data_IF_302339472354
#
_entry.id   IF_302339472354
#
_cell.length_a   1.000
_cell.length_b   1.000
_cell.length_c   1.000
_cell.angle_alpha   90.00
_cell.angle_beta   90.00
_cell.angle_gamma   90.00
#
_symmetry.space_group_name_H-M   'P 1'
#
loop_
_entity.id
_entity.type
_entity.pdbx_description
1 polymer ?
#
# COMPACT_ATOMS: atom_id res chain seq x y z
N UNK A 1 -3.98 -3.90 -1.26
CA UNK A 1 -3.72 -4.82 -1.47
C UNK A 1 -2.80 -5.44 -0.99
N UNK A 2 -2.65 -7.00 -1.26
CA UNK A 2 -1.52 -7.61 -0.74
C UNK A 2 -0.92 -9.10 -0.86
N UNK A 3 0.32 -9.46 -0.90
CA UNK A 3 0.40 -10.58 -1.83
C UNK A 3 0.66 -11.75 -0.82
N UNK A 4 0.68 -13.23 -0.94
CA UNK A 4 0.77 -14.20 0.18
C UNK A 4 2.64 -13.72 0.44
N UNK A 5 2.83 -13.71 1.95
CA UNK A 5 4.65 -13.82 1.57
C UNK A 5 5.68 -14.89 1.56
N UNK A 6 5.68 -15.13 0.17
CA UNK A 6 6.19 -16.10 -0.12
C UNK A 6 7.74 -15.97 -1.32
N UNK A 7 8.84 -16.87 -0.73
CA UNK A 7 9.98 -16.38 -1.12
C UNK A 7 9.81 -16.67 -2.74
N UNK A 8 10.67 -15.40 -3.10
CA UNK A 8 10.72 -15.33 -4.48
C UNK A 8 9.67 -14.98 -5.01
N UNK A 9 8.42 -14.89 -4.43
CA UNK A 9 7.09 -14.25 -5.23
C UNK A 9 7.04 -12.51 -4.77
N UNK A 10 7.47 -12.03 -3.83
CA UNK A 10 7.32 -10.91 -3.02
C UNK A 10 8.78 -9.63 -2.77
N UNK A 11 9.52 -8.96 -2.81
CA UNK A 11 10.17 -7.99 -2.62
C UNK A 11 11.43 -8.62 -3.53
N UNK A 12 11.16 -8.80 -5.08
CA UNK A 12 12.33 -9.52 -5.74
C UNK A 12 13.21 -9.08 -6.15
N UNK A 13 13.41 -7.41 -6.10
CA UNK A 13 14.12 -6.55 -6.20
C UNK A 13 15.12 -6.10 -4.81
N UNK A 14 14.72 -6.37 -4.16
CA UNK A 14 15.87 -6.88 -2.46
C UNK A 14 16.83 -7.55 -3.05
N UNK A 15 16.63 -8.94 -3.92
CA UNK A 15 17.71 -9.69 -4.32
C UNK A 15 18.26 -9.10 -5.58
N UNK A 16 19.92 -9.19 -5.40
CA UNK A 16 20.78 -9.98 -4.03
C UNK A 16 21.12 -9.35 -2.85
N UNK A 17 20.05 -8.07 -2.27
CA UNK A 17 20.92 -7.80 -1.38
C UNK A 17 20.59 -8.43 -0.22
N UNK A 18 19.33 -9.32 -0.32
CA UNK A 18 18.65 -10.46 0.50
C UNK A 18 18.62 -11.75 -0.25
N UNK A 19 18.38 -13.13 0.57
CA UNK A 19 17.48 -14.23 0.00
C UNK A 19 16.45 -13.55 -0.04
N UNK A 20 16.10 -15.20 -1.15
CA UNK A 20 14.29 -14.72 -1.25
C UNK A 20 13.70 -15.32 0.28
N UNK A 21 14.16 -15.72 0.91
CA UNK A 21 13.36 -15.64 2.29
C UNK A 21 13.36 -15.33 3.03
N UNK A 22 14.88 -13.77 2.85
CA UNK A 22 15.07 -12.73 4.12
C UNK A 22 13.91 -11.76 3.13
N UNK A 23 13.65 -11.62 2.41
CA UNK A 23 13.02 -10.79 1.29
C UNK A 23 11.30 -11.36 1.68
N UNK A 24 10.97 -12.27 1.79
CA UNK A 24 9.47 -12.83 1.94
C UNK A 24 9.27 -12.46 3.54
N UNK A 25 10.84 -12.40 4.41
CA UNK A 25 10.72 -12.60 6.26
C UNK A 25 10.27 -11.06 6.15
N UNK A 26 10.76 -10.17 5.55
CA UNK A 26 10.75 -8.83 5.60
C UNK A 26 9.20 -8.02 5.13
N UNK A 27 9.02 -8.23 3.70
CA UNK A 27 7.80 -8.46 3.71
C UNK A 27 6.50 -8.85 4.35
N UNK A 28 6.43 -10.14 5.20
CA UNK A 28 5.83 -10.75 6.24
C UNK A 28 5.97 -9.90 7.57
N UNK A 29 7.16 -8.96 8.45
CA UNK A 29 7.15 -8.32 8.60
C UNK A 29 6.49 -6.90 8.54
N UNK A 30 6.60 -6.22 7.70
CA UNK A 30 5.84 -4.98 6.84
C UNK A 30 4.41 -5.10 7.15
N UNK A 31 3.78 -6.31 6.65
CA UNK A 31 2.51 -6.75 6.02
C UNK A 31 1.56 -7.13 8.02
N UNK A 32 2.57 -7.54 9.24
CA UNK A 32 2.17 -7.80 10.00
C UNK A 32 1.99 -6.07 11.40
N UNK A 33 3.60 -5.37 10.69
CA UNK A 33 3.23 -3.99 11.42
C UNK A 33 2.10 -3.09 10.79
N UNK A 34 1.47 -3.53 9.12
CA UNK A 34 0.58 -2.54 8.76
C UNK A 34 -1.08 -2.69 9.07
N UNK A 35 -1.07 -4.18 9.17
CA UNK A 35 -2.19 -4.70 9.78
C UNK A 35 -2.02 -4.21 11.11
N UNK A 36 -1.42 -4.58 11.66
CA UNK A 36 -2.20 -4.00 13.33
C UNK A 36 -2.35 -2.36 13.65
N UNK A 37 -1.58 -1.72 12.69
CA UNK A 37 -1.32 -0.48 12.27
C UNK A 37 -2.96 0.03 11.97
N UNK A 38 -3.39 -0.60 11.01
CA UNK A 38 -4.85 0.10 10.19
C UNK A 38 -6.08 -0.72 11.02
N UNK A 39 -5.65 -1.67 11.91
CA UNK A 39 -6.74 -2.47 12.60
C UNK A 39 -7.29 -1.05 13.94
N UNK A 40 -6.52 -0.70 14.00
CA UNK A 40 -6.66 0.35 14.71
C UNK A 40 -7.00 1.64 13.98
N UNK A 41 -7.36 1.75 13.53
CA UNK A 41 -7.58 3.17 12.21
C UNK A 41 -9.33 2.98 12.55
N UNK A 42 -9.99 4.09 12.95
CA UNK A 42 -11.55 4.30 13.07
C UNK A 42 -12.44 4.27 12.16
N UNK A 43 -13.34 4.45 11.80
CA UNK A 43 -14.23 4.44 11.03
C UNK A 43 -14.03 4.01 9.84
N UNK A 44 -13.44 3.57 9.51
CA UNK A 44 -13.38 2.28 8.01
C UNK A 44 -13.56 0.97 8.19
N UNK A 45 -14.06 0.42 7.06
CA UNK A 45 -14.19 -1.17 7.02
C UNK A 45 -13.08 -1.74 6.26
N UNK A 46 -12.82 -2.84 6.96
CA UNK A 46 -11.08 -3.44 6.57
C UNK A 46 -11.21 -4.76 5.27
N UNK A 47 -10.49 -4.29 4.22
CA UNK A 47 -10.77 -5.33 3.28
C UNK A 47 -9.08 -5.34 2.71
N UNK A 48 -8.91 -7.29 2.52
CA UNK A 48 -7.38 -7.29 2.13
C UNK A 48 -7.45 -8.41 0.50
N UNK A 49 -7.43 -7.61 -0.13
CA UNK A 49 -7.86 -8.35 -1.59
C UNK A 49 -6.34 -8.65 -1.83
N UNK A 50 -6.43 -9.95 -1.85
CA UNK A 50 -5.24 -10.94 -2.04
C UNK A 50 -4.85 -11.62 -3.02
N UNK A 51 -3.62 -11.66 -3.54
CA UNK A 51 -3.31 -12.85 -4.53
C UNK A 51 -2.01 -13.76 -4.02
N UNK A 52 -1.45 -15.33 -4.06
CA UNK A 52 -2.39 -15.80 -5.27
C UNK A 52 -4.11 -15.99 -4.60
N UNK A 53 -4.84 -16.54 -5.13
CA UNK A 53 -6.19 -16.91 -4.75
C UNK A 53 -6.59 -17.22 -3.51
N UNK A 54 -5.72 -18.86 -3.62
CA UNK A 54 -5.88 -19.10 -2.21
C UNK A 54 -5.16 -18.82 -0.97
N UNK A 55 -4.32 -17.89 -1.44
CA UNK A 55 -3.83 -17.40 0.07
C UNK A 55 -4.53 -16.74 1.38
N UNK A 56 -5.59 -16.73 1.08
CA UNK A 56 -6.94 -16.58 1.85
C UNK A 56 -6.93 -16.75 3.62
N UNK A 57 -6.76 -18.37 3.53
CA UNK A 57 -6.35 -18.42 4.82
C UNK A 57 -4.94 -17.86 5.68
N UNK A 58 -3.67 -18.09 4.76
CA UNK A 58 -2.61 -17.69 5.43
C UNK A 58 -2.67 -15.96 5.66
N UNK A 59 -2.97 -15.22 5.18
CA UNK A 59 -3.58 -13.78 5.73
C UNK A 59 -3.65 -13.72 6.30
N UNK A 60 -5.23 -14.44 7.21
CA UNK A 60 -5.87 -14.53 7.60
C UNK A 60 -5.19 -14.90 9.06
N UNK A 61 -4.09 -15.61 8.85
CA UNK A 61 -3.69 -16.35 9.73
C UNK A 61 -2.81 -15.13 10.98
N UNK A 62 -2.24 -14.68 9.41
CA UNK A 62 -1.27 -13.45 9.79
C UNK A 62 -2.28 -11.99 10.49
N UNK A 63 -3.24 -11.73 9.51
CA UNK A 63 -3.85 -10.19 10.24
C UNK A 63 -4.98 -10.72 10.96
N UNK A 64 -5.66 -11.63 11.11
CA UNK A 64 -6.58 -11.88 12.23
C UNK A 64 -8.07 -11.73 11.45
N UNK A 65 -9.31 -12.17 12.58
CA UNK A 65 -10.44 -11.57 11.60
C UNK A 65 -11.16 -10.61 11.75
N UNK A 66 -10.18 -8.84 12.02
CA UNK A 66 -10.71 -7.98 11.73
C UNK A 66 -11.27 -7.48 10.83
N UNK A 67 -10.65 -8.13 9.15
CA UNK A 67 -10.40 -8.01 7.94
C UNK A 67 -11.02 -8.57 7.37
N UNK A 68 -12.02 -8.56 6.08
CA UNK A 68 -12.85 -8.90 5.09
C UNK A 68 -11.37 -9.51 3.82
N UNK A 69 -11.20 -10.82 3.66
CA UNK A 69 -10.64 -11.25 2.38
C UNK A 69 -11.43 -11.49 1.17
N UNK A 70 -10.36 -11.18 0.06
CA UNK A 70 -11.24 -11.04 -1.17
C UNK A 70 -9.98 -11.34 -1.60
N UNK A 71 -10.24 -12.58 -3.00
CA UNK A 71 -8.84 -12.42 -4.01
C UNK A 71 -9.22 -11.66 -4.81
N UNK A 72 -7.85 -11.24 -5.13
CA UNK A 72 -7.96 -9.96 -6.67
C UNK A 72 -7.93 -10.76 -7.78
N UNK A 73 -8.89 -10.32 -9.36
CA UNK A 73 -8.75 -10.58 -9.96
C UNK A 73 -7.59 -10.83 -10.51
N UNK A 74 -7.99 -11.96 -11.86
CA UNK A 74 -7.01 -11.66 -13.06
C UNK A 74 -6.54 -10.66 -13.67
N UNK A 75 -5.56 -10.36 -14.44
CA UNK A 75 -5.42 -9.45 -15.14
C UNK A 75 -3.57 -8.58 -14.49
N UNK A 76 -3.75 -7.04 -15.51
CA UNK A 76 -2.28 -6.58 -14.63
C UNK A 76 -3.21 -5.59 -13.44
N UNK A 77 -2.34 -4.78 -13.32
CA UNK A 77 -2.52 -4.21 -12.08
C UNK A 77 -3.82 -2.94 -11.79
N UNK A 78 -4.04 -2.62 -12.98
CA UNK A 78 -5.00 -1.48 -13.20
C UNK A 78 -6.93 -2.33 -13.22
N UNK A 79 -6.06 -3.69 -14.01
CA UNK A 79 -7.61 -4.45 -13.88
C UNK A 79 -8.02 -5.07 -12.44
N UNK A 80 -6.78 -5.19 -11.72
CA UNK A 80 -7.23 -5.75 -10.79
C UNK A 80 -7.81 -4.21 -9.57
N UNK A 81 -6.83 -2.97 -9.37
CA UNK A 81 -7.27 -2.08 -8.63
C UNK A 81 -8.96 -2.04 -9.35
N UNK A 82 -9.29 -1.39 -10.46
CA UNK A 82 -10.52 -1.32 -10.77
C UNK A 82 -11.79 -1.89 -10.32
N UNK A 83 -11.49 -3.79 -10.18
CA UNK A 83 -12.18 -4.70 -9.76
C UNK A 83 -12.38 -4.37 -8.33
N UNK A 84 -11.14 -4.00 -7.41
CA UNK A 84 -11.03 -3.86 -6.14
C UNK A 84 -12.35 -2.67 -6.01
N UNK A 85 -12.26 -1.62 -6.53
CA UNK A 85 -13.28 -0.34 -6.66
C UNK A 85 -14.59 -0.78 -6.70
N UNK A 86 -14.87 -1.95 -7.61
CA UNK A 86 -15.97 -1.89 -8.17
C UNK A 86 -16.88 -3.24 -7.41
N UNK A 87 -15.81 -4.26 -6.86
CA UNK A 87 -16.15 -4.74 -5.44
C UNK A 87 -16.72 -4.24 -4.32
N UNK A 88 -16.36 -3.52 -4.13
CA UNK A 88 -16.04 -2.70 -2.94
C UNK A 88 -17.85 -1.36 -2.98
N UNK A 89 -18.17 -1.00 -3.94
CA UNK A 89 -18.68 -0.22 -4.69
C UNK A 89 -20.17 -1.09 -4.32
N UNK A 90 -20.38 -2.50 -5.22
CA UNK A 90 -21.72 -3.22 -5.33
C UNK A 90 -21.61 -3.74 -3.77
N UNK A 91 -20.43 -3.47 -3.12
CA UNK A 91 -21.10 -4.00 -1.43
C UNK A 91 -22.06 -2.74 -0.66
N UNK A 92 -21.88 -1.46 -1.46
CA UNK A 92 -22.43 -0.14 -0.72
C UNK A 92 -21.51 0.69 -0.16
N UNK A 93 -20.39 0.57 -0.50
CA UNK A 93 -18.90 1.14 0.12
C UNK A 93 -19.15 2.47 -1.07
N UNK A 94 -19.16 3.74 -0.63
CA UNK A 94 -18.99 4.92 -1.44
C UNK A 94 -18.08 5.73 -1.53
N UNK A 95 -16.76 5.64 -0.44
CA UNK A 95 -15.58 6.56 -0.14
C UNK A 95 -14.62 5.06 0.00
N UNK A 96 -13.77 5.02 -1.22
CA UNK A 96 -13.08 3.79 -0.98
C UNK A 96 -11.29 4.30 -1.15
N UNK A 97 -10.91 3.70 -0.27
CA UNK A 97 -9.25 4.05 -0.11
C UNK A 97 -8.47 2.64 -0.11
N UNK A 98 -7.89 2.72 -1.48
CA UNK A 98 -7.07 1.38 -2.29
C UNK A 98 -5.26 1.82 -1.23
N UNK A 99 -4.47 0.90 -0.81
CA UNK A 99 -3.03 1.38 -0.66
C UNK A 99 -2.56 0.18 -0.63
N UNK A 100 -0.97 0.05 -0.80
CA UNK A 100 0.06 -1.22 -0.46
C UNK A 100 0.26 -1.53 0.33
N UNK A 101 0.71 -2.69 0.44
CA UNK A 101 1.36 -3.64 1.56
C UNK A 101 2.14 -3.52 1.70
N UNK A 102 3.20 -2.86 1.67
CA UNK A 102 4.59 -2.71 2.09
C UNK A 102 4.81 -0.52 2.22
N UNK A 103 4.15 -0.40 2.61
CA UNK A 103 3.93 1.09 3.24
C UNK A 103 4.36 0.74 4.56
N UNK A 104 5.46 1.27 4.80
CA UNK A 104 6.22 1.39 6.56
C UNK A 104 5.23 3.05 7.22
N UNK A 105 4.60 2.48 8.18
CA UNK A 105 4.52 3.50 9.36
C UNK A 105 3.56 4.61 8.46
N UNK A 106 2.60 4.45 7.86
CA UNK A 106 1.69 5.38 6.67
C UNK A 106 0.84 5.84 7.70
N UNK A 107 1.80 7.30 7.98
CA UNK A 107 0.50 8.10 8.83
C UNK A 107 -1.11 7.98 9.31
N UNK A 108 -1.91 7.66 9.52
CA UNK A 108 -3.50 7.91 10.23
C UNK A 108 -3.85 9.27 9.76
N UNK A 109 -3.06 10.33 9.64
CA UNK A 109 -3.18 11.71 9.13
C UNK A 109 -3.30 11.59 7.86
N UNK A 110 -2.92 10.90 7.03
CA UNK A 110 -2.80 10.84 5.47
C UNK A 110 -4.18 9.94 5.09
N UNK A 111 -4.80 8.89 6.03
CA UNK A 111 -5.86 8.54 5.60
C UNK A 111 -7.16 9.10 6.03
N UNK A 112 -7.15 10.08 6.92
CA UNK A 112 -7.98 10.75 7.43
C UNK A 112 -7.73 12.27 6.18
N UNK A 113 -6.84 12.36 5.74
CA UNK A 113 -7.09 13.24 5.08
C UNK A 113 -7.60 12.51 3.68
N UNK A 114 -7.34 11.57 3.13
CA UNK A 114 -7.72 11.17 1.85
C UNK A 114 -9.38 10.75 2.43
N UNK A 115 -10.20 10.22 3.08
CA UNK A 115 -11.29 10.31 3.34
C UNK A 115 -12.14 11.59 3.84
N UNK A 116 -11.42 12.36 4.13
CA UNK A 116 -11.97 13.61 4.30
C UNK A 116 -11.97 14.31 3.08
N UNK A 117 -11.27 14.32 2.18
CA UNK A 117 -11.40 14.89 0.90
C UNK A 117 -12.13 13.79 -0.09
N UNK A 118 -12.73 12.60 0.15
CA UNK A 118 -13.67 12.05 -0.56
C UNK A 118 -15.20 11.95 0.28
N UNK A 119 -15.39 12.91 1.38
CA UNK A 119 -16.86 12.78 1.77
C UNK A 119 -17.55 13.81 0.76
N UNK A 120 -16.59 14.68 -0.03
CA UNK A 120 -17.56 15.42 -0.50
C UNK A 120 -18.44 15.00 -1.55
N UNK A 121 -19.67 15.31 -1.95
CA UNK A 121 -20.60 15.56 -2.93
C UNK A 121 -19.89 15.38 -4.77
N UNK A 122 -18.89 15.86 -5.05
CA UNK A 122 -18.38 16.11 -5.83
C UNK A 122 -17.43 14.99 -6.43
N UNK A 123 -17.50 14.47 -7.62
CA UNK A 123 -16.90 13.09 -7.97
C UNK A 123 -14.91 13.79 -8.23
N UNK A 124 -14.39 13.11 -7.18
CA UNK A 124 -13.43 12.70 -6.71
C UNK A 124 -12.22 11.77 -6.62
N UNK A 125 -10.88 11.90 -7.66
CA UNK A 125 -9.78 11.19 -7.02
C UNK A 125 -8.79 11.55 -6.23
N UNK A 126 -8.40 10.69 -5.29
CA UNK A 126 -7.31 11.14 -4.09
C UNK A 126 -6.14 10.26 -4.54
N UNK A 127 -4.60 11.02 -4.91
CA UNK A 127 -3.46 10.29 -5.09
C UNK A 127 -2.54 10.33 -3.61
N UNK A 128 -1.84 9.42 -3.22
CA UNK A 128 -0.98 9.29 -2.56
C UNK A 128 0.68 9.20 -3.64
N UNK A 129 1.07 10.41 -3.89
CA UNK A 129 2.67 9.84 -4.79
C UNK A 129 3.12 9.12 -3.97
N UNK A 130 3.77 8.17 -4.72
CA UNK A 130 5.18 7.41 -3.99
C UNK A 130 6.28 8.26 -4.76
N UNK A 131 7.59 7.83 -4.00
CA UNK A 131 8.94 8.38 -5.02
C UNK A 131 9.23 7.47 -6.10
N UNK A 132 8.80 6.60 -5.98
CA UNK A 132 9.54 6.21 -7.73
C UNK A 132 8.36 6.38 -8.72
N UNK A 133 7.88 7.57 -8.51
CA UNK A 133 6.53 7.87 -9.44
C UNK A 133 5.47 7.30 -9.91
N UNK A 134 5.07 6.26 -9.22
CA UNK A 134 3.48 5.87 -9.12
C UNK A 134 3.14 6.70 -7.94
N UNK A 135 1.75 5.71 -7.37
CA UNK A 135 1.12 6.41 -6.38
C UNK A 135 0.87 5.27 -5.17
N UNK A 136 1.36 5.25 -4.04
CA UNK A 136 1.50 4.08 -2.65
C UNK A 136 -0.41 4.15 -2.13
N UNK A 137 -1.06 5.11 -2.18
CA UNK A 137 -2.59 4.89 -2.37
C UNK A 137 -3.38 5.75 -3.62
N UNK A 138 -4.34 5.29 -3.67
CA UNK A 138 -5.35 5.59 -4.58
C UNK A 138 -6.96 5.53 -3.83
N UNK A 139 -7.96 6.28 -3.86
CA UNK A 139 -9.15 6.81 -3.24
C UNK A 139 -10.04 7.72 -4.36
N UNK A 140 -10.96 7.06 -4.40
CA UNK A 140 -12.78 7.37 -5.25
C UNK A 140 -13.53 7.24 -4.47
N UNK A 141 -14.26 8.29 -4.68
CA UNK A 141 -15.96 8.30 -4.64
C UNK A 141 -16.92 7.83 -5.47
N UNK A 142 -16.87 7.86 -6.13
CA UNK A 142 -17.10 7.52 -7.41
C UNK A 142 -16.55 6.55 -8.74
N UNK A 143 -16.65 5.25 -9.17
CA UNK A 143 -16.27 4.80 -10.17
C UNK A 143 -15.68 6.05 -11.37
N UNK A 144 -14.19 5.64 -11.64
CA UNK A 144 -12.84 6.39 -12.66
C UNK A 144 -12.43 5.55 -13.74
N UNK A 145 -13.10 4.53 -14.38
CA UNK A 145 -12.51 3.88 -15.60
C UNK A 145 -11.62 4.11 -16.27
N UNK A 146 -11.88 5.86 -16.46
CA UNK A 146 -10.68 5.93 -17.48
C UNK A 146 -9.35 6.34 -17.23
N UNK A 147 -8.77 6.28 -15.76
CA UNK A 147 -7.75 6.30 -15.05
C UNK A 147 -6.86 5.03 -15.46
N UNK A 148 -8.02 4.07 -15.38
CA UNK A 148 -7.49 2.42 -15.80
C UNK A 148 -7.14 2.00 -17.39
N UNK A 149 -8.04 2.64 -18.56
CA UNK A 149 -8.00 2.24 -19.68
C UNK A 149 -6.33 2.41 -20.20
N UNK A 150 -5.73 1.53 -21.04
CA UNK A 150 -4.81 1.47 -22.11
C UNK A 150 -3.64 2.22 -21.20
N UNK A 151 -3.04 1.76 -19.48
CA UNK A 151 -2.30 2.43 -18.82
C UNK A 151 -1.59 1.31 -18.63
N UNK A 152 -0.24 1.61 -18.70
CA UNK A 152 1.22 0.53 -18.78
C UNK A 152 1.54 1.11 -17.41
N UNK A 153 1.92 -0.13 -16.71
CA UNK A 153 2.17 0.09 -15.28
C UNK A 153 2.90 -0.18 -14.22
N UNK A 154 3.57 0.08 -13.62
CA UNK A 154 5.30 -0.18 -12.76
C UNK A 154 6.65 0.23 -13.69
N UNK A 155 5.96 1.96 -13.98
CA UNK A 155 7.10 2.92 -14.78
C UNK A 155 7.09 4.39 -13.65
N UNK A 156 8.22 4.71 -13.82
CA UNK A 156 8.36 5.98 -13.07
C UNK A 156 7.09 7.52 -13.86
N UNK A 157 6.55 7.12 -14.36
CA UNK A 157 5.65 7.87 -14.93
C UNK A 157 3.79 7.81 -14.65
N UNK A 158 4.02 6.66 -13.72
CA UNK A 158 2.16 5.93 -13.64
C UNK A 158 1.50 7.36 -13.07
N UNK A 159 2.24 8.61 -12.20
CA UNK A 159 1.11 9.01 -11.34
C UNK A 159 0.70 10.32 -12.35
N UNK A 160 1.80 10.40 -13.33
CA UNK A 160 1.84 11.83 -14.26
C UNK A 160 0.80 11.53 -15.58
N UNK A 161 0.75 10.49 -15.89
CA UNK A 161 0.06 9.42 -16.50
C UNK A 161 -1.25 9.36 -16.35
N UNK A 162 -1.32 9.23 -14.65
CA UNK A 162 -2.71 9.25 -14.20
C UNK A 162 -3.44 10.84 -14.31
N UNK A 163 -2.66 11.64 -13.87
CA UNK A 163 -3.35 13.27 -13.44
C UNK A 163 -3.52 13.45 -14.45
N UNK A 164 -2.99 13.51 -16.01
CA UNK A 164 -3.06 13.68 -17.50
C UNK A 164 -4.30 13.48 -17.92
N UNK A 165 -4.78 12.08 -17.43
CA UNK A 165 -5.77 11.73 -17.68
C UNK A 165 -7.38 11.90 -16.99
N UNK A 166 -6.90 12.07 -15.92
CA UNK A 166 -7.86 12.93 -14.71
C UNK A 166 -8.06 14.35 -15.43
N UNK A 167 -7.52 15.09 -16.04
CA UNK A 167 -7.18 16.41 -16.60
C UNK A 167 -8.18 16.63 -17.60
N UNK A 168 -7.16 15.05 -18.70
CA UNK A 168 -8.40 15.37 -20.02
C UNK A 168 -9.81 14.85 -19.69
N UNK A 169 -10.57 14.39 -18.68
CA UNK A 169 -11.58 13.88 -18.63
C UNK A 169 -12.44 15.45 -17.64
N UNK A 170 -11.86 16.25 -17.27
CA UNK A 170 -12.16 17.08 -16.66
C UNK A 170 -12.57 16.51 -14.79
N UNK A 171 -11.63 15.24 -14.60
CA UNK A 171 -12.40 14.77 -12.75
C UNK A 171 -11.67 15.78 -12.00
N UNK A 172 -12.17 16.11 -11.19
CA UNK A 172 -11.55 16.80 -9.86
C UNK A 172 -10.40 15.44 -9.07
N UNK A 173 -9.42 15.90 -8.52
CA UNK A 173 -8.41 14.99 -8.15
C UNK A 173 -7.79 15.89 -6.87
N UNK A 174 -7.17 15.47 -6.05
CA UNK A 174 -6.31 16.03 -5.08
C UNK A 174 -5.27 14.85 -4.53
N UNK A 175 -3.98 15.61 -4.50
CA UNK A 175 -2.36 14.77 -3.90
C UNK A 175 -2.06 14.75 -2.31
N UNK A 176 -2.06 13.66 -2.20
CA UNK A 176 -1.68 13.60 -0.67
C UNK A 176 0.21 14.36 -0.36
N UNK A 177 0.36 14.04 0.71
CA UNK A 177 1.79 14.05 0.94
C UNK A 177 2.80 12.99 0.29
N UNK A 178 3.71 13.06 -0.20
CA UNK A 178 4.25 12.02 -0.99
C UNK A 178 5.14 10.53 0.52
N UNK A 179 4.67 9.45 -0.14
CA UNK A 179 5.34 8.67 0.84
C UNK A 179 6.26 7.63 0.66
N UNK A 180 6.97 6.35 1.02
CA UNK A 180 7.60 5.61 0.33
C UNK A 180 6.98 4.47 0.68
N UNK A 181 7.86 3.49 -0.30
CA UNK A 181 7.62 1.57 0.06
C UNK A 181 9.03 1.34 -0.24
N UNK A 182 9.26 -0.14 1.10
CA UNK A 182 10.63 -0.53 0.71
C UNK A 182 10.43 -1.56 -0.38
N UNK A 183 11.09 -1.32 -1.22
CA UNK A 183 11.27 -1.61 -2.83
C UNK A 183 12.58 -2.22 -3.10
N UNK A 184 13.75 -1.52 -2.95
CA UNK A 184 14.94 -1.94 -3.54
C UNK A 184 15.92 -1.81 -1.99
N UNK A 185 17.08 -2.26 -2.38
CA UNK A 185 18.05 -1.94 -1.22
C UNK A 185 18.49 -0.82 -0.39
N UNK A 186 18.48 0.10 -1.47
CA UNK A 186 18.36 1.74 -0.68
C UNK A 186 17.31 2.38 0.43
N UNK A 187 16.29 1.88 0.16
CA UNK A 187 14.91 1.57 1.19
C UNK A 187 15.52 1.30 1.85
N UNK A 188 15.72 -0.32 2.23
CA UNK A 188 16.49 -0.86 3.40
C UNK A 188 17.30 0.37 4.19
N UNK A 189 18.50 1.00 4.07
CA UNK A 189 19.08 1.57 4.52
C UNK A 189 18.41 2.88 5.07
N UNK A 190 17.78 3.77 3.89
CA UNK A 190 17.06 4.63 4.05
C UNK A 190 15.99 4.42 5.45
N UNK A 191 15.19 3.33 5.11
CA UNK A 191 14.37 3.26 6.60
C UNK A 191 14.67 3.31 8.14
N UNK A 192 16.11 2.62 7.95
CA UNK A 192 16.97 1.60 9.10
C UNK A 192 17.10 3.24 9.82
N UNK A 193 17.39 4.20 9.09
CA UNK A 193 18.11 5.65 9.88
C UNK A 193 16.59 6.52 10.20
N UNK A 194 15.08 6.10 9.65
CA UNK A 194 14.49 7.19 10.28
C UNK A 194 14.18 7.03 11.33
N UNK A 195 14.32 8.30 12.35
CA UNK A 195 13.81 8.15 13.29
C UNK A 195 12.55 7.72 13.92
N UNK A 196 12.47 6.88 14.71
CA UNK A 196 11.45 5.62 15.19
C UNK A 196 9.87 6.92 14.81
N UNK A 197 8.50 6.90 14.13
CA UNK A 197 7.60 7.41 14.19
C UNK A 197 7.10 7.28 15.53
N UNK A 198 6.62 8.38 16.12
CA UNK A 198 5.81 8.44 17.56
C UNK A 198 4.98 7.38 17.93
N UNK A 199 3.85 7.03 16.92
CA UNK A 199 3.59 5.63 16.84
C UNK A 199 4.74 4.35 16.61
N UNK A 200 5.50 4.23 17.34
CA UNK A 200 6.56 3.06 17.52
C UNK A 200 6.17 1.75 17.47
N UNK A 201 5.24 1.47 17.81
CA UNK A 201 4.25 0.26 17.03
C UNK A 201 4.00 -0.06 15.85
N UNK A 202 4.23 0.90 15.12
CA UNK A 202 3.50 0.35 13.93
C UNK A 202 4.58 0.21 12.90
N UNK A 203 5.77 -0.33 13.46
CA UNK A 203 6.91 -0.59 12.77
C UNK A 203 8.13 -1.61 13.44
N UNK A 204 7.70 -1.81 14.27
CA UNK A 204 8.18 -2.82 15.23
C UNK A 204 8.98 -3.96 14.24
N UNK A 205 7.56 -4.99 14.08
CA UNK A 205 8.54 -6.28 13.45
C UNK A 205 9.09 -5.96 12.41
N UNK A 206 8.97 -4.81 11.86
CA UNK A 206 9.92 -4.40 10.22
C UNK A 206 11.39 -3.81 11.03
N UNK A 207 11.59 -3.34 11.90
CA UNK A 207 12.56 -2.36 12.45
C UNK A 207 13.86 -3.91 12.99
N UNK A 208 12.92 -4.80 14.01
CA UNK A 208 13.35 -6.01 14.53
C UNK A 208 14.02 -6.94 13.73
N UNK A 209 13.66 -6.91 12.24
CA UNK A 209 13.54 -8.24 10.98
C UNK A 209 14.98 -7.18 10.56
N UNK A 210 14.75 -6.25 10.21
CA UNK A 210 16.17 -5.51 10.03
C UNK A 210 17.40 -5.40 10.78
N UNK A 211 17.26 -5.36 11.89
CA UNK A 211 17.91 -5.17 12.81
C UNK A 211 19.03 -6.58 12.72
N UNK A 212 17.76 -8.34 12.72
CA UNK A 212 18.40 -9.39 12.41
C UNK A 212 19.38 -9.76 11.16
N UNK A 213 18.62 -8.71 10.75
CA UNK A 213 19.83 -8.86 9.12
C UNK A 213 20.90 -8.17 9.03
N UNK A 214 21.01 -7.09 10.07
CA UNK A 214 22.51 -6.15 10.03
C UNK A 214 21.97 -5.26 9.96
N UNK A 215 20.76 -4.57 9.50
CA UNK A 215 20.61 -3.28 9.31
C UNK A 215 20.47 -2.63 10.70
N UNK A 216 20.98 -1.52 10.98
CA UNK A 216 21.26 -1.29 12.43
C UNK A 216 20.67 0.30 12.46
N UNK A 217 20.03 1.04 13.15
CA UNK A 217 19.98 2.66 13.55
C UNK A 217 21.80 2.65 13.85
N UNK A 218 22.30 3.85 12.71
CA UNK A 218 23.64 4.26 13.51
C UNK A 218 23.02 4.89 14.92
N UNK A 219 23.58 4.53 15.95
CA UNK A 219 23.55 4.90 17.25
C UNK A 219 24.52 6.27 17.11
N UNK A 220 23.74 7.13 17.26
CA UNK A 220 24.16 8.65 17.26
C UNK A 220 25.76 8.78 18.13
N UNK A 221 26.57 8.40 17.47
CA UNK A 221 28.01 9.21 18.29
C UNK A 221 27.88 10.19 18.87
N UNK A 222 27.23 10.10 20.11
CA UNK A 222 27.88 11.33 21.12
C UNK A 222 29.02 12.62 20.25
#
# INVERSE_FOLDING_TARGET
MAKAPLAGSVKTRLVPALTAEQAAGLYRALLLDQFDHLRNFAGAERYVFHTPADAKNLLRDLAGADYTYLAQSDGDLGVRMQQVFTDLRLRGHRNIVLIGSDLPALPWSILDQAFEQLAGAQARVVLGPSRDGGYYLLGMNRPTPEIFADMTWSHPRVLAETTMRLDANNLSYSLLPTWFDIDVAEDLQHFARLPTPDSGAAVRRTMQYLAALGFRQDSKSN
#
